data_IF_740531978543
#
_entry.id   IF_740531978543
#
_cell.length_a   1.000
_cell.length_b   1.000
_cell.length_c   1.000
_cell.angle_alpha   90.00
_cell.angle_beta   90.00
_cell.angle_gamma   90.00
#
_symmetry.space_group_name_H-M   'P 1'
#
loop_
_entity.id
_entity.type
_entity.pdbx_description
1 polymer ?
#
# COMPACT_ATOMS: atom_id res chain seq x y z
N UNK A 1 -14.94 -22.14 -6.64
CA UNK A 1 -15.10 -20.31 -5.75
C UNK A 1 -13.09 -20.43 -6.21
N UNK A 2 -12.87 -19.56 -6.82
CA UNK A 2 -11.57 -18.77 -6.28
C UNK A 2 -11.16 -18.32 -5.17
N UNK A 3 -10.13 -19.24 -4.53
CA UNK A 3 -10.27 -19.12 -3.32
C UNK A 3 -8.92 -17.91 -3.17
N UNK A 4 -8.38 -17.31 -3.64
CA UNK A 4 -7.62 -16.45 -3.63
C UNK A 4 -7.99 -14.92 -3.27
N UNK A 5 -7.61 -14.22 -2.37
CA UNK A 5 -7.66 -13.03 -1.65
C UNK A 5 -7.99 -11.99 -3.09
N UNK A 6 -8.92 -10.86 -2.78
CA UNK A 6 -9.57 -10.22 -3.60
C UNK A 6 -8.54 -9.40 -3.94
N UNK A 7 -8.26 -8.16 -4.71
CA UNK A 7 -7.40 -7.13 -5.12
C UNK A 7 -7.76 -6.08 -4.60
N UNK A 8 -7.01 -5.06 -4.57
CA UNK A 8 -7.13 -4.04 -3.92
C UNK A 8 -8.11 -3.54 -4.78
N UNK A 9 -9.02 -2.54 -4.28
CA UNK A 9 -10.30 -1.96 -5.01
C UNK A 9 -9.57 -0.57 -5.77
N UNK A 10 -10.53 -0.44 -7.27
CA UNK A 10 -9.67 0.55 -7.91
C UNK A 10 -9.38 1.84 -7.58
N UNK A 11 -10.38 2.40 -6.78
CA UNK A 11 -9.87 3.95 -6.12
C UNK A 11 -8.95 3.90 -5.24
N UNK A 12 -8.96 2.71 -4.11
CA UNK A 12 -7.80 2.45 -2.84
C UNK A 12 -6.42 2.36 -3.59
N UNK A 13 -6.68 1.25 -4.91
CA UNK A 13 -5.08 1.51 -5.68
C UNK A 13 -4.37 2.54 -6.56
N UNK A 14 -5.51 3.67 -7.00
CA UNK A 14 -4.79 4.74 -7.33
C UNK A 14 -4.72 5.76 -6.17
N UNK A 15 -5.20 5.56 -4.91
CA UNK A 15 -4.51 6.49 -4.00
C UNK A 15 -3.10 5.64 -3.33
N UNK A 16 -3.24 4.90 -3.10
CA UNK A 16 -1.88 3.77 -2.81
C UNK A 16 -0.32 4.22 -3.69
N UNK A 17 -0.98 4.14 -5.46
CA UNK A 17 0.30 4.33 -6.20
C UNK A 17 0.35 6.04 -5.91
N UNK A 18 -0.47 7.16 -5.92
CA UNK A 18 0.39 8.60 -5.33
C UNK A 18 0.45 8.68 -4.35
N UNK A 19 0.15 7.91 -2.76
CA UNK A 19 0.63 8.18 -1.76
C UNK A 19 2.32 7.35 -1.86
N UNK A 20 2.46 6.11 -2.68
CA UNK A 20 3.70 5.69 -3.47
C UNK A 20 4.57 6.75 -3.84
N UNK A 21 4.18 7.01 -5.12
CA UNK A 21 4.68 8.19 -5.32
C UNK A 21 5.00 9.26 -5.12
N UNK A 22 4.54 10.08 -4.37
CA UNK A 22 4.44 11.71 -3.65
C UNK A 22 3.89 11.48 -2.01
N UNK A 23 4.58 10.74 -0.68
CA UNK A 23 3.93 10.17 0.19
C UNK A 23 4.24 11.00 0.96
N UNK A 24 4.85 12.79 1.09
CA UNK A 24 5.00 13.64 1.45
C UNK A 24 3.65 14.57 1.36
N UNK A 25 3.14 14.31 0.11
CA UNK A 25 2.22 15.03 -0.09
C UNK A 25 0.79 14.69 0.53
N UNK A 26 0.89 13.08 0.91
CA UNK A 26 -0.19 12.61 1.57
C UNK A 26 -0.29 12.85 3.01
N UNK A 27 0.75 12.34 3.18
CA UNK A 27 1.39 11.82 5.05
C UNK A 27 2.07 12.77 5.49
N UNK A 28 2.83 14.03 4.76
CA UNK A 28 3.24 14.91 5.27
C UNK A 28 5.13 14.70 5.43
N UNK A 29 5.20 13.41 5.44
CA UNK A 29 6.44 13.27 5.30
C UNK A 29 7.01 11.69 4.92
N UNK A 30 7.90 11.37 4.55
CA UNK A 30 8.31 10.01 4.05
C UNK A 30 8.55 9.28 5.42
N UNK A 31 7.32 8.97 5.93
CA UNK A 31 7.18 7.83 6.91
C UNK A 31 6.56 6.69 6.96
N UNK A 32 6.79 5.74 7.33
CA UNK A 32 5.78 4.23 7.53
C UNK A 32 5.28 4.51 8.48
N UNK A 33 5.81 4.69 9.50
CA UNK A 33 4.56 5.15 10.85
C UNK A 33 3.57 5.84 10.62
N UNK A 34 3.68 6.78 9.56
CA UNK A 34 2.23 7.95 9.12
C UNK A 34 1.23 7.00 8.12
N UNK A 35 2.54 6.51 7.22
CA UNK A 35 1.49 5.32 6.51
C UNK A 35 0.70 4.46 7.23
N UNK A 36 1.13 3.75 8.38
CA UNK A 36 0.56 2.50 8.72
C UNK A 36 -0.71 3.14 9.25
N UNK A 37 -1.03 4.47 10.59
CA UNK A 37 -1.82 5.23 11.17
C UNK A 37 -2.80 5.70 9.33
N UNK A 38 -2.23 5.78 8.16
CA UNK A 38 -3.07 6.66 7.07
C UNK A 38 -4.25 5.11 7.11
N UNK A 39 -3.38 4.18 6.56
CA UNK A 39 -4.10 3.17 6.32
C UNK A 39 -4.89 2.27 7.56
N UNK A 40 -4.62 2.31 8.72
CA UNK A 40 -5.41 1.73 9.61
C UNK A 40 -6.87 2.74 9.71
N UNK A 41 -6.52 3.90 9.59
CA UNK A 41 -7.88 5.26 9.12
C UNK A 41 -8.85 4.53 8.14
N UNK A 42 -8.58 4.12 6.82
CA UNK A 42 -8.90 3.86 6.01
C UNK A 42 -9.71 2.46 6.06
N UNK A 43 -9.11 1.62 6.60
CA UNK A 43 -9.35 0.20 7.00
C UNK A 43 -10.58 0.60 8.06
N UNK A 44 -10.55 1.36 9.32
CA UNK A 44 -11.66 1.88 9.88
C UNK A 44 -12.54 2.38 9.73
N UNK A 45 -12.48 3.27 8.65
CA UNK A 45 -13.59 4.19 7.83
C UNK A 45 -14.51 3.04 7.38
N UNK A 46 -13.82 2.25 6.51
CA UNK A 46 -14.26 0.76 5.59
C UNK A 46 -15.21 0.08 6.06
N UNK A 47 -14.92 -0.22 7.81
CA UNK A 47 -15.46 -1.30 8.66
C UNK A 47 -16.60 -0.79 8.93
N UNK A 48 -16.67 0.36 9.31
CA UNK A 48 -17.82 1.40 10.33
C UNK A 48 -18.80 2.03 9.18
N UNK A 49 -18.27 2.34 8.50
CA UNK A 49 -19.14 3.74 7.63
C UNK A 49 -19.42 2.89 6.07
N UNK A 50 -18.88 2.05 5.50
CA UNK A 50 -18.86 1.32 4.40
C UNK A 50 -18.98 0.31 3.76
N UNK A 51 -19.26 -0.84 5.03
CA UNK A 51 -19.15 -2.13 5.09
C UNK A 51 -19.84 -2.88 3.77
N UNK A 52 -20.91 -2.39 3.30
CA UNK A 52 -21.67 -2.73 1.89
C UNK A 52 -20.14 -2.61 0.76
N UNK A 53 -19.82 -1.71 0.62
CA UNK A 53 -18.73 -1.75 -0.97
C UNK A 53 -18.39 -2.82 -0.36
N UNK A 54 -17.22 -3.42 0.38
CA UNK A 54 -16.93 -4.51 0.18
C UNK A 54 -15.13 -4.17 -0.20
N UNK A 55 -14.81 -2.54 0.25
CA UNK A 55 -13.62 -2.13 -0.24
C UNK A 55 -12.31 -2.74 0.47
N UNK A 56 -11.48 -2.92 -0.68
CA UNK A 56 -10.36 -3.70 -0.51
C UNK A 56 -9.21 -2.84 -0.08
N UNK A 57 -8.58 -2.48 1.08
CA UNK A 57 -7.55 -1.58 0.99
C UNK A 57 -6.32 -2.10 1.09
N UNK A 58 -6.59 -3.39 1.81
CA UNK A 58 -4.68 -3.85 1.28
C UNK A 58 -5.56 -5.69 1.60
N UNK A 59 -5.13 -6.57 0.82
CA UNK A 59 -5.40 -7.76 0.36
C UNK A 59 -5.59 -8.66 1.86
N UNK A 60 -6.05 -9.82 2.17
CA UNK A 60 -6.25 -10.46 2.96
C UNK A 60 -4.83 -11.57 2.93
N UNK A 61 -4.59 -11.55 4.45
CA UNK A 61 -2.87 -12.28 3.60
C UNK A 61 -1.92 -12.04 3.73
N UNK A 62 -1.50 -10.61 3.64
CA UNK A 62 -0.36 -9.50 3.55
C UNK A 62 0.52 -9.58 4.38
N UNK A 63 -0.06 -9.88 5.57
CA UNK A 63 0.77 -9.45 7.01
C UNK A 63 1.50 -10.52 6.97
N UNK A 64 0.58 -11.90 6.97
CA UNK A 64 1.27 -13.33 6.80
C UNK A 64 2.29 -13.31 5.62
N UNK A 65 2.18 -13.57 4.02
CA UNK A 65 3.14 -12.95 3.43
C UNK A 65 4.46 -12.28 4.23
N UNK A 66 4.41 -10.79 4.80
CA UNK A 66 5.27 -10.45 5.16
C UNK A 66 6.13 -11.03 6.11
N UNK A 67 5.32 -11.64 7.58
CA UNK A 67 5.53 -12.16 8.49
C UNK A 67 7.05 -13.64 8.04
N UNK A 68 6.07 -14.41 6.74
CA UNK A 68 7.30 -15.26 6.02
C UNK A 68 8.86 -14.69 5.47
N UNK A 69 8.43 -13.43 4.95
CA UNK A 69 9.45 -12.42 4.50
C UNK A 69 10.48 -12.17 5.53
N UNK A 70 10.15 -12.36 6.75
CA UNK A 70 10.85 -11.95 7.65
C UNK A 70 11.82 -12.77 9.00
N UNK A 71 10.95 -14.12 8.47
CA UNK A 71 11.23 -15.29 9.41
C UNK A 71 11.18 -14.91 10.68
N UNK A 72 9.38 -13.63 10.55
CA UNK A 72 8.98 -13.77 12.01
C UNK A 72 7.46 -14.51 12.52
N UNK A 73 7.38 -14.58 13.68
CA UNK A 73 5.83 -15.05 14.30
C UNK A 73 4.98 -14.35 13.60
N UNK A 74 3.52 -14.99 13.11
CA UNK A 74 2.29 -14.37 12.68
C UNK A 74 1.78 -13.51 13.38
N UNK A 75 1.65 -13.99 14.73
CA UNK A 75 0.94 -13.40 15.73
C UNK A 75 1.72 -12.26 16.49
N UNK A 76 2.63 -11.86 16.22
CA UNK A 76 3.41 -10.66 17.44
C UNK A 76 3.44 -9.82 16.61
N UNK A 77 3.01 -9.12 15.02
CA UNK A 77 3.99 -7.71 14.33
C UNK A 77 3.06 -7.82 13.22
N UNK A 78 2.36 -6.53 12.99
CA UNK A 78 2.13 -6.20 11.78
C UNK A 78 3.05 -6.04 10.54
N UNK A 79 3.15 -6.14 9.34
CA UNK A 79 4.03 -5.53 8.55
C UNK A 79 4.38 -4.10 8.36
N UNK A 80 4.16 -3.35 9.02
CA UNK A 80 4.17 -2.04 9.32
C UNK A 80 5.75 -2.25 10.55
N UNK A 81 5.66 -2.59 11.51
CA UNK A 81 6.25 -3.14 12.36
C UNK A 81 7.34 -3.71 12.24
N UNK A 82 7.03 -4.75 11.56
CA UNK A 82 8.63 -5.46 11.07
C UNK A 82 9.52 -4.99 10.30
N UNK A 83 8.73 -4.08 9.06
CA UNK A 83 9.52 -3.53 7.96
C UNK A 83 10.37 -2.51 9.00
N UNK A 84 9.82 -1.50 9.90
CA UNK A 84 10.32 -0.49 10.44
C UNK A 84 11.25 -0.68 11.33
N UNK A 85 10.96 -2.53 12.16
CA UNK A 85 12.27 -3.10 12.98
C UNK A 85 13.49 -3.02 12.08
N UNK A 86 13.77 -4.01 10.85
CA UNK A 86 14.44 -4.46 9.68
C UNK A 86 15.22 -3.19 9.60
N UNK A 87 14.75 -2.26 8.84
CA UNK A 87 15.27 -1.23 7.84
C UNK A 87 15.33 0.10 8.70
N UNK A 88 15.27 0.52 10.12
CA UNK A 88 15.75 1.01 11.04
C UNK A 88 15.58 2.77 10.60
N UNK A 89 14.82 2.82 9.14
CA UNK A 89 15.11 4.13 8.15
C UNK A 89 13.56 4.57 8.40
N UNK A 90 13.09 5.38 8.46
CA UNK A 90 11.09 6.03 8.30
C UNK A 90 11.44 5.36 7.06
N UNK A 91 11.58 6.26 6.32
CA UNK A 91 11.90 6.44 4.37
C UNK A 91 12.41 4.86 3.90
N UNK A 92 13.16 4.32 3.93
CA UNK A 92 13.64 3.01 3.88
C UNK A 92 12.73 2.38 4.29
N UNK A 93 12.03 2.27 4.80
CA UNK A 93 10.79 1.34 5.68
C UNK A 93 9.57 1.91 4.70
N UNK A 94 9.44 2.68 4.49
CA UNK A 94 8.30 2.99 3.27
C UNK A 94 8.25 2.15 2.41
N UNK A 95 9.53 2.75 1.25
CA UNK A 95 9.55 2.04 0.16
C UNK A 95 9.75 0.90 0.07
N UNK A 96 10.16 -0.27 1.39
CA UNK A 96 10.29 -1.53 1.53
C UNK A 96 8.95 -1.55 1.76
N UNK A 97 8.21 -1.32 2.10
CA UNK A 97 6.68 -1.99 2.67
C UNK A 97 5.93 -1.96 1.53
N UNK A 98 5.89 -1.14 0.34
CA UNK A 98 5.48 -0.66 -0.62
C UNK A 98 6.28 -1.96 -1.91
N UNK A 99 7.25 -2.14 -1.93
CA UNK A 99 7.50 -3.09 -2.10
C UNK A 99 7.19 -4.57 -1.96
N UNK A 100 7.03 -4.96 -0.77
CA UNK A 100 6.45 -5.90 -0.33
C UNK A 100 4.56 -6.39 -0.60
N UNK A 101 4.04 -5.58 -0.98
CA UNK A 101 3.05 -4.88 -0.90
C UNK A 101 2.68 -5.36 -2.94
N UNK A 102 3.62 -4.81 -3.82
CA UNK A 102 4.21 -5.58 -4.70
C UNK A 102 4.20 -7.12 -5.10
N UNK A 103 5.01 -7.60 -4.23
CA UNK A 103 5.41 -9.02 -4.14
C UNK A 103 4.03 -9.44 -3.94
N UNK A 104 3.53 -9.18 -3.18
CA UNK A 104 2.26 -9.84 -2.77
C UNK A 104 1.05 -9.72 -3.42
N UNK A 105 0.78 -8.75 -4.55
CA UNK A 105 -0.28 -8.46 -5.45
C UNK A 105 0.68 -9.38 -6.55
N UNK A 106 1.81 -9.45 -7.07
CA UNK A 106 2.45 -10.37 -7.90
C UNK A 106 2.33 -11.73 -7.59
N UNK A 107 2.39 -11.74 -6.89
CA UNK A 107 1.94 -13.15 -5.78
C UNK A 107 0.84 -13.80 -6.35
N UNK A 108 0.11 -13.22 -5.96
CA UNK A 108 -1.41 -13.11 -6.43
C UNK A 108 -2.09 -13.05 -7.60
N UNK A 109 -1.37 -12.77 -8.79
CA UNK A 109 -1.44 -12.70 -10.08
C UNK A 109 -2.05 -11.38 -10.37
N UNK A 110 -2.14 -10.53 -9.75
CA UNK A 110 -2.41 -9.18 -9.74
C UNK A 110 -1.45 -8.38 -10.32
N UNK A 111 -1.50 -7.25 -10.58
CA UNK A 111 -0.38 -6.01 -11.22
C UNK A 111 -0.08 -5.55 -9.71
N UNK A 112 1.10 -5.00 -9.56
CA UNK A 112 1.89 -4.04 -8.67
C UNK A 112 1.23 -2.97 -8.86
N UNK A 113 1.55 -2.25 -8.16
CA UNK A 113 0.97 -0.07 -7.73
C UNK A 113 2.44 0.36 -8.93
N UNK A 114 3.23 -0.33 -9.10
CA UNK A 114 4.41 -0.36 -9.87
C UNK A 114 5.67 0.60 -9.25
N UNK A 115 6.22 1.16 -10.45
CA UNK A 115 7.82 1.78 -9.81
C UNK A 115 7.54 3.07 -9.80
N UNK A 116 7.96 4.12 -8.86
CA UNK A 116 7.76 5.50 -8.19
C UNK A 116 7.76 6.31 -9.33
N UNK A 117 8.77 6.33 -10.07
CA UNK A 117 9.28 7.08 -11.11
C UNK A 117 8.15 7.03 -12.19
N UNK A 118 7.63 5.77 -12.53
CA UNK A 118 6.88 5.58 -13.80
C UNK A 118 5.12 6.38 -12.83
N UNK A 119 4.56 5.91 -11.51
CA UNK A 119 3.66 6.42 -11.36
C UNK A 119 3.92 8.30 -11.32
N UNK A 120 5.04 8.58 -10.92
CA UNK A 120 4.53 10.11 -11.11
C UNK A 120 4.93 11.00 -12.34
N UNK A 121 5.46 9.84 -13.49
CA UNK A 121 5.21 10.70 -14.82
C UNK A 121 3.96 10.15 -15.69
N UNK A 122 3.15 9.54 -14.88
CA UNK A 122 2.03 9.10 -15.36
C UNK A 122 0.95 10.21 -15.22
N UNK A 123 1.06 10.42 -13.62
CA UNK A 123 0.42 11.55 -12.89
C UNK A 123 0.45 12.84 -13.56
N UNK A 124 2.09 13.17 -14.04
CA UNK A 124 2.48 14.61 -14.56
C UNK A 124 1.86 14.66 -16.01
N UNK A 125 2.04 13.86 -16.92
CA UNK A 125 1.32 13.55 -18.04
C UNK A 125 0.08 13.53 -17.98
N UNK A 126 -1.32 13.16 -17.29
CA UNK A 126 -2.37 13.53 -16.55
C UNK A 126 -2.40 14.69 -16.50
N UNK A 127 -1.66 15.64 -15.58
CA UNK A 127 -1.77 17.13 -14.99
C UNK A 127 -1.60 18.14 -16.13
N UNK A 128 -0.74 17.89 -16.94
CA UNK A 128 -0.11 18.38 -18.48
C UNK A 128 -1.85 18.40 -19.36
N UNK A 129 -2.26 17.10 -19.67
CA UNK A 129 -3.32 16.63 -20.66
C UNK A 129 -4.88 17.55 -19.82
N UNK A 130 -4.71 17.69 -18.98
CA UNK A 130 -5.64 18.88 -18.68
C UNK A 130 -5.58 20.19 -18.73
N UNK A 131 -4.85 20.41 -19.23
CA UNK A 131 -4.38 22.33 -19.47
C UNK A 131 -4.05 22.56 -20.67
N UNK A 132 -4.68 21.65 -21.87
CA UNK A 132 -5.10 22.02 -22.78
C UNK A 132 -6.53 22.52 -23.20
N UNK A 133 -6.75 24.26 -22.99
CA UNK A 133 -7.87 24.65 -23.30
C UNK A 133 -8.25 24.07 -24.76
#
# INVERSE_FOLDING_TARGET
MDSRPKDISPEVREHLKLMKARPGMYIGCESLTRLWHFIDGMKFYSQVFDMDTGRVIIPEGFNDFAAERYGENLNAHNSFSMVLKEEKDERAALFKWFGLLDEYLVSLGYEPLGEREKIFEEFRNRCQQDTVP
#
